data_IF_980598446917
#
_entry.id   IF_980598446917
#
_cell.length_a   1.000
_cell.length_b   1.000
_cell.length_c   1.000
_cell.angle_alpha   90.00
_cell.angle_beta   90.00
_cell.angle_gamma   90.00
#
_symmetry.space_group_name_H-M   'P 1'
#
loop_
_entity.id
_entity.type
_entity.pdbx_description
1 polymer ?
#
# COMPACT_ATOMS: atom_id res chain seq x y z
N UNK A 1 36.50 -33.71 18.19
CA UNK A 1 36.53 -32.90 16.45
C UNK A 1 35.64 -32.77 15.77
N UNK A 2 34.42 -32.92 16.15
CA UNK A 2 32.72 -33.01 15.69
C UNK A 2 32.02 -31.84 16.27
N UNK A 3 32.23 -31.61 17.41
CA UNK A 3 31.66 -30.22 18.06
C UNK A 3 31.99 -29.26 17.38
N UNK A 4 32.81 -28.65 17.32
CA UNK A 4 33.69 -27.33 16.33
C UNK A 4 33.26 -27.13 15.19
N UNK A 5 33.18 -28.07 14.11
CA UNK A 5 32.48 -27.88 12.79
C UNK A 5 30.94 -27.61 12.92
N UNK A 6 30.34 -28.61 14.06
CA UNK A 6 28.77 -28.21 14.09
C UNK A 6 29.14 -27.08 15.11
N UNK A 7 29.70 -26.40 15.43
CA UNK A 7 29.06 -25.18 16.09
C UNK A 7 29.38 -24.07 15.03
N UNK A 8 30.11 -24.11 14.05
CA UNK A 8 30.14 -23.65 12.85
C UNK A 8 29.51 -23.35 12.29
N UNK A 9 29.09 -24.65 11.53
CA UNK A 9 27.79 -24.37 10.96
C UNK A 9 26.47 -23.99 11.12
N UNK A 10 26.21 -23.85 13.04
CA UNK A 10 24.99 -23.37 13.06
C UNK A 10 25.26 -22.57 13.39
N UNK A 11 26.32 -21.58 13.85
CA UNK A 11 26.57 -19.39 13.37
C UNK A 11 26.67 -19.02 12.05
N UNK A 12 26.81 -20.30 11.17
CA UNK A 12 26.24 -19.73 9.72
C UNK A 12 25.27 -19.60 9.14
N UNK A 13 24.25 -20.55 9.64
CA UNK A 13 23.00 -20.76 9.18
C UNK A 13 22.52 -19.72 10.73
N UNK A 14 22.51 -19.24 11.27
CA UNK A 14 22.12 -18.22 11.97
C UNK A 14 22.24 -17.44 11.16
N UNK A 15 23.40 -16.37 10.70
CA UNK A 15 23.86 -15.84 10.06
C UNK A 15 22.82 -15.46 8.88
N UNK A 16 22.87 -16.28 7.92
CA UNK A 16 21.69 -16.76 6.98
C UNK A 16 20.48 -16.11 6.97
N UNK A 17 19.68 -16.88 8.21
CA UNK A 17 18.88 -16.45 8.70
C UNK A 17 18.61 -14.70 9.15
N UNK A 18 19.32 -14.42 9.81
CA UNK A 18 19.58 -12.99 9.79
C UNK A 18 19.83 -11.94 8.90
N UNK A 19 20.52 -12.35 7.72
CA UNK A 19 20.31 -11.65 6.09
C UNK A 19 19.23 -11.48 5.43
N UNK A 20 18.79 -12.81 5.36
CA UNK A 20 17.22 -13.25 4.74
C UNK A 20 16.50 -12.36 5.36
N UNK A 21 16.45 -11.99 7.22
CA UNK A 21 15.35 -11.61 7.74
C UNK A 21 15.45 -9.87 7.65
N UNK A 22 16.61 -9.33 7.70
CA UNK A 22 17.14 -8.10 7.17
C UNK A 22 16.68 -8.03 5.76
N UNK A 23 16.82 -8.22 4.77
CA UNK A 23 16.52 -8.21 3.38
C UNK A 23 15.03 -8.32 3.00
N UNK A 24 13.81 -9.57 3.71
CA UNK A 24 12.70 -9.11 4.29
C UNK A 24 12.17 -8.18 4.45
N UNK A 25 12.56 -6.91 5.88
CA UNK A 25 12.64 -6.23 6.70
C UNK A 25 12.38 -4.87 4.96
N UNK A 26 13.64 -4.80 4.48
CA UNK A 26 14.10 -4.02 3.61
C UNK A 26 12.81 -3.76 2.35
N UNK A 27 12.30 -4.78 1.74
CA UNK A 27 11.75 -5.34 0.80
C UNK A 27 10.07 -4.90 0.91
N UNK A 28 9.63 -5.45 2.41
CA UNK A 28 8.16 -4.54 3.24
C UNK A 28 8.17 -3.22 3.40
N UNK A 29 9.30 -2.50 3.85
CA UNK A 29 9.25 -1.05 4.02
C UNK A 29 8.90 -0.51 2.43
N UNK A 30 9.53 -0.75 1.41
CA UNK A 30 9.57 -0.72 -0.22
C UNK A 30 8.40 -0.47 -0.05
N UNK A 31 7.60 -1.72 -0.01
CA UNK A 31 6.27 -2.30 -0.47
C UNK A 31 5.27 -1.58 0.54
N UNK A 32 5.57 -0.76 1.46
CA UNK A 32 4.30 -0.56 2.39
C UNK A 32 4.74 1.33 1.74
N UNK A 33 5.78 1.90 1.35
CA UNK A 33 5.45 2.97 0.80
C UNK A 33 4.90 3.00 -0.63
N UNK A 34 5.27 1.46 -1.82
CA UNK A 34 4.66 2.04 -2.95
C UNK A 34 3.13 1.89 -2.18
N UNK A 35 2.20 1.37 -1.19
CA UNK A 35 1.32 0.91 -0.98
C UNK A 35 0.57 2.57 -0.79
N UNK A 36 1.44 3.21 0.18
CA UNK A 36 1.41 4.70 1.06
C UNK A 36 1.24 5.32 -0.54
N UNK A 37 1.99 5.33 -1.46
CA UNK A 37 2.23 6.51 -2.71
C UNK A 37 1.30 6.14 -3.87
N UNK A 38 0.48 4.86 -3.71
CA UNK A 38 -0.90 4.16 -4.04
C UNK A 38 -2.25 4.77 -3.76
N UNK A 39 -2.18 4.23 -2.43
CA UNK A 39 -3.36 5.20 -1.61
C UNK A 39 -3.59 6.79 -2.15
N UNK A 40 -2.58 6.94 -2.08
CA UNK A 40 -2.38 8.69 -2.26
C UNK A 40 -2.94 8.99 -3.92
N UNK A 41 -2.39 8.31 -4.62
CA UNK A 41 -2.37 8.52 -6.02
C UNK A 41 -4.07 8.32 -6.68
N UNK A 42 -4.72 6.72 -5.61
CA UNK A 42 -6.30 6.65 -5.69
C UNK A 42 -7.13 7.50 -4.99
N UNK A 43 -6.71 8.28 -4.02
CA UNK A 43 -7.49 9.11 -3.25
C UNK A 43 -7.57 10.70 -4.32
N UNK A 44 -6.34 11.28 -5.11
CA UNK A 44 -6.23 12.60 -5.66
C UNK A 44 -7.04 12.03 -7.09
N UNK A 45 -6.54 10.68 -7.82
CA UNK A 45 -8.23 10.84 -8.99
C UNK A 45 -9.36 10.22 -8.62
N UNK A 46 -9.29 9.28 -7.45
CA UNK A 46 -10.63 9.05 -7.06
C UNK A 46 -11.54 10.13 -6.22
N UNK A 47 -11.17 11.02 -5.86
CA UNK A 47 -11.94 12.67 -5.56
C UNK A 47 -11.90 13.70 -6.35
N UNK A 48 -10.66 13.80 -6.36
CA UNK A 48 -10.18 15.50 -7.35
C UNK A 48 -11.09 15.33 -9.65
N UNK A 49 -10.65 13.46 -9.56
CA UNK A 49 -10.92 13.44 -10.88
C UNK A 49 -12.74 13.47 -11.25
N UNK A 50 -13.28 13.67 -10.21
CA UNK A 50 -14.75 13.15 -10.21
C UNK A 50 -15.49 14.73 -10.42
N UNK A 51 -14.19 15.02 -8.93
CA UNK A 51 -14.63 16.74 -8.81
C UNK A 51 -14.54 18.10 -10.08
N UNK A 52 -13.21 17.85 -10.91
CA UNK A 52 -13.14 18.31 -11.87
C UNK A 52 -14.36 17.98 -12.92
N UNK A 53 -14.65 16.88 -13.15
CA UNK A 53 -15.40 16.28 -13.91
C UNK A 53 -16.76 16.75 -13.97
N UNK A 54 -17.28 17.03 -12.59
CA UNK A 54 -18.35 17.91 -12.69
C UNK A 54 -18.39 19.62 -12.80
N UNK A 55 -17.11 19.84 -12.53
CA UNK A 55 -17.17 21.19 -12.91
C UNK A 55 -16.89 22.09 -14.07
N UNK A 56 -16.06 20.94 -14.77
CA UNK A 56 -16.11 21.10 -16.34
C UNK A 56 -17.07 20.44 -17.17
N UNK A 57 -17.48 19.70 -17.33
CA UNK A 57 -19.14 18.78 -17.93
C UNK A 57 -20.41 19.59 -17.13
N UNK A 58 -20.73 19.17 -15.89
CA UNK A 58 -21.64 19.65 -15.13
C UNK A 58 -22.90 20.61 -15.88
N UNK A 59 -21.90 21.90 -16.55
CA UNK A 59 -22.99 23.00 -16.70
C UNK A 59 -23.78 22.26 -18.37
N UNK A 60 -23.22 21.28 -19.08
CA UNK A 60 -23.69 20.81 -20.17
C UNK A 60 -24.70 19.34 -19.91
N UNK A 61 -24.22 18.46 -18.91
CA UNK A 61 -24.90 16.92 -18.39
C UNK A 61 -25.58 17.32 -16.67
N UNK A 62 -26.40 18.40 -16.51
CA UNK A 62 -26.94 18.29 -15.28
C UNK A 62 -28.25 17.24 -15.41
N UNK A 63 -27.70 15.66 -15.68
CA UNK A 63 -28.30 14.26 -15.38
C UNK A 63 -28.54 13.91 -14.29
N UNK A 64 -29.25 13.42 -13.61
CA UNK A 64 -29.35 13.28 -11.93
C UNK A 64 -28.18 11.98 -11.99
N UNK A 65 -28.16 10.83 -13.20
CA UNK A 65 -27.05 10.13 -13.00
C UNK A 65 -25.65 10.34 -13.33
N UNK A 66 -25.30 11.58 -14.02
CA UNK A 66 -23.91 11.84 -14.17
C UNK A 66 -23.66 11.91 -12.37
N UNK A 67 -24.00 13.23 -11.69
CA UNK A 67 -23.95 13.36 -10.45
C UNK A 67 -23.86 12.00 -9.33
N UNK A 68 -25.03 11.25 -9.74
CA UNK A 68 -24.97 10.18 -9.14
C UNK A 68 -23.63 9.68 -9.22
N UNK A 69 -22.78 9.16 -10.58
CA UNK A 69 -22.12 7.91 -11.23
C UNK A 69 -20.89 8.70 -10.03
N UNK A 70 -20.55 10.24 -10.20
CA UNK A 70 -19.38 10.64 -9.63
C UNK A 70 -19.42 11.10 -8.37
N UNK A 71 -20.12 10.98 -7.54
CA UNK A 71 -20.42 11.03 -6.29
C UNK A 71 -20.18 9.12 -5.63
N UNK A 72 -20.25 8.11 -6.48
CA UNK A 72 -20.15 6.70 -6.24
C UNK A 72 -18.84 6.43 -6.50
N UNK A 73 -18.10 7.72 -7.49
CA UNK A 73 -16.85 7.38 -7.26
C UNK A 73 -16.02 7.50 -6.75
N UNK A 74 -16.35 8.86 -6.18
CA UNK A 74 -15.98 9.88 -5.25
C UNK A 74 -15.79 8.61 -3.34
N UNK A 75 -16.61 8.29 -3.22
CA UNK A 75 -16.63 6.90 -1.61
C UNK A 75 -16.10 6.11 -2.33
N UNK A 76 -15.65 5.28 -3.31
CA UNK A 76 -15.57 4.53 -3.87
C UNK A 76 -14.01 4.98 -3.69
N UNK A 77 -13.45 5.45 -4.56
CA UNK A 77 -12.11 5.97 -4.21
C UNK A 77 -11.79 6.28 -3.07
N UNK A 78 -12.37 7.42 -2.16
CA UNK A 78 -11.65 7.41 -0.55
C UNK A 78 -11.85 6.06 0.27
N UNK A 79 -12.82 5.26 0.13
CA UNK A 79 -12.50 3.91 0.59
C UNK A 79 -11.90 3.13 0.15
N UNK A 80 -11.43 3.21 -1.19
CA UNK A 80 -10.30 2.28 -1.74
C UNK A 80 -8.73 2.95 -0.79
N UNK A 81 -8.40 4.03 -1.11
CA UNK A 81 -7.41 4.94 -0.43
C UNK A 81 -7.21 4.39 1.17
N UNK A 82 -8.34 4.59 1.78
CA UNK A 82 -8.41 4.37 2.89
C UNK A 82 -7.86 2.95 3.58
N UNK A 83 -8.68 1.63 2.77
CA UNK A 83 -8.24 0.36 2.58
C UNK A 83 -6.84 -0.03 2.47
N UNK A 84 -6.05 1.32 1.46
CA UNK A 84 -4.62 0.53 0.84
C UNK A 84 -3.67 1.00 1.85
N UNK A 85 -3.69 2.68 2.66
CA UNK A 85 -3.46 3.05 3.92
C UNK A 85 -3.30 2.00 5.17
N UNK A 86 -4.89 1.48 5.20
CA UNK A 86 -4.09 0.78 6.47
C UNK A 86 -3.90 -0.31 6.22
N UNK A 87 -3.94 -1.14 4.89
CA UNK A 87 -3.15 -2.38 4.82
C UNK A 87 -1.75 -2.27 4.39
N UNK A 88 -0.95 -0.79 4.36
CA UNK A 88 0.41 -0.32 3.83
C UNK A 88 0.57 -0.12 5.74
N UNK A 89 -0.10 0.22 6.34
CA UNK A 89 0.27 0.04 7.86
C UNK A 89 0.58 -1.21 8.77
N UNK A 90 -0.43 -2.57 8.06
CA UNK A 90 -0.55 -3.45 8.13
C UNK A 90 0.78 -4.19 7.91
N UNK A 91 1.29 -4.14 6.48
CA UNK A 91 2.64 -4.93 6.34
C UNK A 91 3.79 -4.36 7.20
N UNK A 92 3.48 -2.73 7.57
CA UNK A 92 4.86 -2.45 8.00
C UNK A 92 4.73 -3.19 9.29
N UNK A 93 3.66 -3.21 10.59
CA UNK A 93 3.74 -3.70 11.78
C UNK A 93 3.97 -5.26 11.63
N UNK A 94 3.65 -5.83 10.67
CA UNK A 94 4.00 -7.11 10.59
C UNK A 94 5.67 -7.62 10.24
N UNK A 95 6.51 -6.43 9.41
CA UNK A 95 7.75 -6.44 9.53
C UNK A 95 8.87 -6.44 10.68
N UNK A 96 7.76 -5.44 11.75
CA UNK A 96 8.76 -4.74 12.94
C UNK A 96 8.66 -5.96 13.97
N UNK A 97 7.81 -6.81 13.69
CA UNK A 97 7.49 -7.98 14.67
C UNK A 97 8.21 -8.99 13.88
#
# INVERSE_FOLDING_TARGET
MTDDDQETARGELKELIAIEKMRNNEIRKYVAAAIDRLSTATAVVGILGPIVSVVTNGASDHTSFFLVSQSVIIVSGGVLSYGLHLYGKTILRRGLR
#
